data_IF_600506409228
#
_entry.id   IF_600506409228
#
_cell.length_a   1.000
_cell.length_b   1.000
_cell.length_c   1.000
_cell.angle_alpha   90.00
_cell.angle_beta   90.00
_cell.angle_gamma   90.00
#
_symmetry.space_group_name_H-M   'P 1'
#
loop_
_entity.id
_entity.type
_entity.pdbx_description
1 polymer ?
#
# COMPACT_ATOMS: atom_id res chain seq x y z
N UNK A 1 18.18 7.94 -7.86
CA UNK A 1 17.37 8.26 -8.51
C UNK A 1 16.10 7.60 -8.08
N UNK A 2 15.00 8.65 -7.91
CA UNK A 2 13.80 8.27 -7.75
C UNK A 2 13.34 7.27 -8.72
N UNK A 3 12.57 6.30 -8.06
CA UNK A 3 11.80 5.22 -9.01
C UNK A 3 10.74 6.21 -8.88
N UNK A 4 9.97 5.63 -10.33
CA UNK A 4 8.56 5.91 -10.22
C UNK A 4 7.66 5.13 -10.43
N UNK A 5 6.38 4.98 -9.88
CA UNK A 5 5.48 3.58 -9.83
C UNK A 5 4.45 4.94 -10.24
N UNK A 6 3.17 3.78 -10.77
CA UNK A 6 2.49 4.38 -11.53
C UNK A 6 1.43 4.06 -9.52
N UNK A 7 0.76 4.93 -9.44
CA UNK A 7 -0.34 4.56 -7.81
C UNK A 7 -1.27 4.55 -8.23
N UNK A 8 -1.44 3.11 -7.45
CA UNK A 8 -2.88 3.26 -7.92
C UNK A 8 -4.12 4.01 -7.42
N UNK A 9 -3.82 4.99 -6.22
CA UNK A 9 -4.61 5.53 -5.76
C UNK A 9 -4.68 7.10 -6.15
N UNK A 10 -3.47 7.42 -6.62
CA UNK A 10 -3.62 8.90 -7.84
C UNK A 10 -4.02 8.35 -9.07
N UNK A 11 -3.87 7.63 -9.65
CA UNK A 11 -4.18 7.40 -10.71
C UNK A 11 -2.80 8.04 -11.75
N UNK A 12 -1.65 8.13 -10.99
CA UNK A 12 -1.03 8.90 -11.81
C UNK A 12 0.31 8.31 -11.69
N UNK A 13 1.55 8.89 -12.42
CA UNK A 13 3.36 8.55 -11.78
C UNK A 13 3.45 9.54 -11.14
N UNK A 14 4.14 8.80 -9.90
CA UNK A 14 4.89 9.45 -9.00
C UNK A 14 5.52 8.81 -8.12
N UNK A 15 6.45 9.63 -7.37
CA UNK A 15 7.56 8.67 -6.93
C UNK A 15 7.44 7.70 -5.90
N UNK A 16 7.68 6.76 -6.25
CA UNK A 16 7.46 5.39 -5.52
C UNK A 16 8.79 5.85 -4.28
N UNK A 17 8.59 4.51 -3.01
CA UNK A 17 9.14 4.81 -2.10
C UNK A 17 10.61 4.03 -2.23
N UNK A 18 11.28 4.34 -1.66
CA UNK A 18 13.10 3.67 -1.87
C UNK A 18 13.43 2.31 -0.86
N UNK A 19 12.06 1.89 -0.16
CA UNK A 19 12.11 0.39 0.05
C UNK A 19 10.94 -0.20 0.85
N UNK A 20 10.93 -1.46 0.52
CA UNK A 20 9.13 -1.99 0.95
C UNK A 20 9.01 -1.76 2.28
N UNK A 21 8.31 -1.07 2.59
CA UNK A 21 7.75 -0.59 3.69
C UNK A 21 7.41 -2.30 4.93
N UNK A 22 6.96 -3.31 4.16
CA UNK A 22 6.52 -4.45 4.80
C UNK A 22 7.14 -5.91 4.02
N UNK A 23 7.62 -6.80 5.26
CA UNK A 23 8.68 -7.86 4.03
C UNK A 23 7.40 -8.66 3.89
N UNK A 24 7.19 -9.55 2.54
CA UNK A 24 6.60 -10.27 2.07
C UNK A 24 5.60 -9.91 0.62
N UNK A 25 5.43 -10.64 0.13
CA UNK A 25 4.59 -10.21 -1.35
C UNK A 25 3.92 -9.32 -1.59
N UNK A 26 3.01 -9.19 -0.21
CA UNK A 26 2.62 -7.98 -0.09
C UNK A 26 3.05 -6.48 -0.34
N UNK A 27 4.54 -6.53 0.20
CA UNK A 27 5.28 -5.39 0.31
C UNK A 27 5.73 -5.22 -1.02
N UNK A 28 6.17 -6.09 -1.55
CA UNK A 28 6.42 -5.68 -3.25
C UNK A 28 5.46 -5.56 -4.12
N UNK A 29 4.21 -5.78 -4.06
CA UNK A 29 3.06 -4.62 -4.58
C UNK A 29 2.41 -3.59 -4.56
N UNK A 30 2.80 -3.53 -2.91
CA UNK A 30 2.70 -2.13 -2.38
C UNK A 30 3.57 -1.19 -2.85
N UNK A 31 5.18 -1.83 -2.94
CA UNK A 31 6.45 -1.27 -3.22
C UNK A 31 5.91 -0.71 -4.71
N UNK A 32 5.56 -1.49 -5.67
CA UNK A 32 5.30 -1.60 -6.74
C UNK A 32 4.09 -0.82 -7.64
N UNK A 33 3.41 -0.28 -6.43
CA UNK A 33 1.99 0.23 -6.97
C UNK A 33 1.42 1.36 -6.25
N UNK A 34 2.03 1.98 -5.21
CA UNK A 34 2.32 3.29 -4.18
C UNK A 34 3.07 3.75 -4.32
N UNK A 35 3.07 4.97 -4.38
CA UNK A 35 3.66 5.94 -4.21
C UNK A 35 3.66 6.34 -3.09
N UNK A 36 5.11 7.43 -2.71
CA UNK A 36 5.42 8.08 -0.86
C UNK A 36 4.74 8.67 -0.85
N UNK A 37 3.74 9.73 -1.38
CA UNK A 37 2.52 10.26 -1.09
C UNK A 37 1.40 9.19 -0.81
N UNK A 38 1.16 8.47 -1.64
CA UNK A 38 0.02 7.76 -1.25
C UNK A 38 0.44 6.95 0.07
N UNK A 39 1.45 6.95 0.17
CA UNK A 39 1.69 5.81 1.82
C UNK A 39 2.07 7.16 2.91
N UNK A 40 2.29 8.26 2.51
CA UNK A 40 2.07 9.08 3.63
C UNK A 40 0.74 9.04 4.07
N UNK A 41 -0.18 9.46 3.33
CA UNK A 41 -1.77 9.49 3.47
C UNK A 41 -1.86 7.96 4.50
N UNK A 42 -1.73 6.87 3.33
CA UNK A 42 -1.90 5.70 4.60
C UNK A 42 -1.50 5.65 5.92
N UNK A 43 0.21 6.19 6.18
CA UNK A 43 0.68 6.29 7.59
C UNK A 43 -0.39 6.95 8.71
N UNK A 44 -0.81 8.39 8.35
CA UNK A 44 -2.10 9.33 8.88
C UNK A 44 -3.20 8.38 9.14
N UNK A 45 -3.43 7.76 8.12
CA UNK A 45 -4.80 6.78 8.29
C UNK A 45 -4.67 6.27 8.90
N UNK A 46 -3.79 5.30 9.17
CA UNK A 46 -3.18 3.89 10.38
C UNK A 46 -3.09 4.58 11.57
N UNK A 47 -2.51 5.98 11.91
CA UNK A 47 -2.76 6.53 12.79
C UNK A 47 -3.92 7.16 13.64
N UNK A 48 -4.83 7.27 12.74
CA UNK A 48 -6.23 7.86 13.23
C UNK A 48 -7.11 5.92 13.73
N UNK A 49 -6.90 4.79 12.56
CA UNK A 49 -7.14 3.68 12.99
C UNK A 49 -7.02 3.27 14.47
N UNK A 50 -5.59 3.56 14.33
CA UNK A 50 -4.92 3.06 15.86
C UNK A 50 -5.25 3.48 16.99
N UNK A 51 -5.92 5.15 17.04
CA UNK A 51 -6.30 5.95 18.08
C UNK A 51 -8.16 5.03 18.37
N UNK A 52 -8.48 4.86 17.14
CA UNK A 52 -9.94 5.35 16.71
C UNK A 52 -10.34 3.44 17.64
N UNK A 53 -9.78 2.58 17.25
CA UNK A 53 -9.72 1.53 17.54
C UNK A 53 -9.23 0.81 18.55
N UNK A 54 -8.42 1.89 19.62
CA UNK A 54 -7.63 1.77 20.74
C UNK A 54 -6.64 0.71 20.26
N UNK A 55 -6.52 0.29 18.96
CA UNK A 55 -5.37 -0.76 18.78
C UNK A 55 -3.70 -0.79 19.29
N UNK A 56 -3.84 -1.75 19.74
CA UNK A 56 -2.09 -2.27 20.34
C UNK A 56 -1.53 -2.80 19.11
N UNK A 57 -0.25 -2.18 18.88
CA UNK A 57 0.38 -2.56 17.92
C UNK A 57 1.42 -3.65 18.07
N UNK A 58 1.44 -4.23 19.28
CA UNK A 58 2.13 -5.28 20.10
C UNK A 58 1.39 -6.39 19.75
N UNK A 59 -0.54 -6.16 19.43
CA UNK A 59 -1.43 -7.46 19.34
C UNK A 59 -1.07 -8.16 18.12
N UNK A 60 -1.13 -9.36 17.82
CA UNK A 60 -1.16 -10.20 16.56
C UNK A 60 -2.33 -9.93 15.93
N UNK A 61 -3.97 -9.84 16.52
CA UNK A 61 -4.99 -9.11 16.19
C UNK A 61 -4.93 -7.50 15.37
N UNK A 62 -4.54 -6.40 15.81
CA UNK A 62 -4.10 -5.32 15.52
C UNK A 62 -3.55 -5.44 14.09
N UNK A 63 -2.31 -6.23 14.14
CA UNK A 63 -1.46 -6.09 13.06
C UNK A 63 -2.59 -6.98 12.35
N UNK A 64 -3.13 -7.98 12.29
CA UNK A 64 -4.21 -8.51 11.47
C UNK A 64 -5.24 -7.47 10.33
N UNK A 65 -5.30 -6.75 11.19
CA UNK A 65 -6.57 -6.10 11.49
C UNK A 65 -6.10 -4.84 10.50
N UNK A 66 -4.47 -4.14 10.88
CA UNK A 66 -3.87 -3.17 10.26
C UNK A 66 -3.84 -3.34 8.79
N UNK A 67 -3.17 -4.64 8.19
CA UNK A 67 -2.98 -5.61 6.79
C UNK A 67 -3.95 -5.63 6.37
N UNK A 68 -5.40 -6.35 7.07
CA UNK A 68 -6.78 -6.11 6.26
C UNK A 68 -6.88 -4.75 5.75
N UNK A 69 -7.05 -3.72 6.58
CA UNK A 69 -7.94 -2.49 6.34
C UNK A 69 -6.52 -1.50 5.27
N UNK A 70 -5.35 -2.37 5.26
CA UNK A 70 -4.23 -1.60 3.98
C UNK A 70 -4.29 -2.09 3.08
N UNK A 71 -4.91 -3.55 3.08
CA UNK A 71 -5.11 -4.44 1.99
C UNK A 71 -6.46 -3.47 1.02
N UNK A 72 -7.56 -3.38 1.73
CA UNK A 72 -8.77 -2.73 1.69
C UNK A 72 -8.35 -1.35 1.15
N UNK A 73 -7.39 -0.52 1.85
CA UNK A 73 -7.33 0.98 1.50
C UNK A 73 -6.65 1.47 0.13
N UNK A 74 -5.77 0.14 -0.36
CA UNK A 74 -4.98 0.15 -1.78
C UNK A 74 -5.41 -0.70 -2.80
N UNK A 75 -6.13 -1.92 -1.90
CA UNK A 75 -6.74 -3.02 -2.93
C UNK A 75 -8.10 -3.26 -2.87
N UNK A 76 -8.68 -2.86 -2.27
CA UNK A 76 -10.01 -3.38 -1.77
C UNK A 76 -11.49 -2.19 -2.48
N UNK A 77 -12.47 -3.08 -2.87
CA UNK A 77 -13.37 -2.04 -3.87
C UNK A 77 -12.96 -1.63 -5.23
N UNK A 78 -11.87 -1.84 -5.61
CA UNK A 78 -11.45 -1.70 -6.43
C UNK A 78 -10.27 -2.02 -7.35
N UNK A 79 -8.99 -2.54 -7.01
CA UNK A 79 -8.34 -3.63 -7.40
C UNK A 79 -8.61 -4.39 -8.55
N UNK A 80 -9.57 -4.40 -9.24
CA UNK A 80 -9.50 -4.83 -10.63
C UNK A 80 -8.73 -4.13 -11.63
N UNK A 81 -7.44 -3.56 -11.30
CA UNK A 81 -6.41 -3.36 -11.97
C UNK A 81 -5.33 -4.09 -11.52
N UNK A 82 -4.64 -5.32 -11.85
CA UNK A 82 -4.37 -5.38 -13.59
C UNK A 82 -4.96 -6.84 -14.34
N UNK A 83 -5.76 -7.06 -14.28
CA UNK A 83 -6.33 -8.40 -15.76
C UNK A 83 -5.36 -8.28 -17.00
N UNK A 84 -4.20 -7.12 -17.01
CA UNK A 84 -4.22 -7.01 -18.21
C UNK A 84 -2.53 -6.24 -18.04
N UNK A 85 -1.52 -6.70 -16.79
CA UNK A 85 -0.03 -6.07 -17.74
C UNK A 85 0.50 -7.62 -17.68
N UNK A 86 0.60 -7.58 -19.07
CA UNK A 86 1.30 -7.97 -20.02
C UNK A 86 2.89 -7.90 -19.92
N UNK A 87 4.04 -8.04 -19.18
CA UNK A 87 5.27 -7.72 -19.16
C UNK A 87 5.45 -7.65 -20.88
N UNK A 88 6.49 -7.23 -21.50
CA UNK A 88 6.54 -7.34 -23.08
C UNK A 88 8.01 -7.54 -22.63
N UNK A 89 8.22 -8.91 -23.21
CA UNK A 89 8.99 -9.69 -23.51
C UNK A 89 9.76 -9.26 -24.79
N UNK A 90 10.69 -8.91 -24.35
CA UNK A 90 11.99 -8.42 -25.38
C UNK A 90 12.25 -10.44 -26.09
#
# INVERSE_FOLDING_TARGET
MARTVHCIKLNKEAEGMDFPPVPGEMGKKIYESVSKEAWAAWMKHQTMLVNENRLNLADLRARKYLAQQMEKHFFGDGADAAMGYVPPTE
#
